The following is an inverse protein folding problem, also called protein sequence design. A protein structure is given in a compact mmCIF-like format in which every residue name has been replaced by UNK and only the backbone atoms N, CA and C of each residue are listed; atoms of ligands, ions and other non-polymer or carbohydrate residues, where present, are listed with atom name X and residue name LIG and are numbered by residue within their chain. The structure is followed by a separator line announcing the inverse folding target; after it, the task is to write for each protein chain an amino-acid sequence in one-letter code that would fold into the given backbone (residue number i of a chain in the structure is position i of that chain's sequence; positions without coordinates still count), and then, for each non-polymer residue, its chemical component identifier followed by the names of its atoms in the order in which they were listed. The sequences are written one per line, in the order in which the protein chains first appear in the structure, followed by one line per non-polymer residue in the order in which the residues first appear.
data_IF_357365017016
#
_entry.id   IF_357365017016
#
_cell.length_a   1.000
_cell.length_b   1.000
_cell.length_c   1.000
_cell.angle_alpha   90.00
_cell.angle_beta   90.00
_cell.angle_gamma   90.00
#
_symmetry.space_group_name_H-M   'P 1'
#
loop_
_entity.id
_entity.type
_entity.pdbx_description
1 polymer ?
#
# COMPACT_ATOMS: atom_id res chain seq x y z
N UNK A 1 -1.32 -7.48 2.35
CA UNK A 1 -0.81 -7.11 0.86
C UNK A 1 -0.54 -8.46 0.39
N UNK A 2 -0.40 -8.02 -0.92
CA UNK A 2 -0.13 -9.38 -1.68
C UNK A 2 0.90 -9.01 -2.83
N UNK A 3 1.42 -10.20 -2.98
CA UNK A 3 2.79 -9.54 -4.18
C UNK A 3 3.21 -10.44 -5.04
N UNK A 4 3.99 -10.53 -6.60
CA UNK A 4 4.07 -11.04 -7.44
C UNK A 4 5.58 -10.73 -7.99
N UNK A 5 5.78 -11.68 -8.77
CA UNK A 5 7.07 -11.65 -9.06
C UNK A 5 6.84 -10.95 -10.22
N UNK A 6 8.25 -10.23 -10.67
CA UNK A 6 7.60 -9.20 -12.46
C UNK A 6 9.32 -9.47 -13.00
N UNK A 7 9.39 -9.16 -13.91
CA UNK A 7 10.32 -9.14 -15.13
C UNK A 7 11.33 -7.89 -15.10
N UNK A 8 11.04 -6.91 -14.87
CA UNK A 8 11.47 -5.18 -14.76
C UNK A 8 12.84 -5.34 -13.80
N UNK A 9 13.38 -5.50 -12.99
CA UNK A 9 14.72 -5.72 -12.61
C UNK A 9 14.51 -4.89 -11.01
N UNK A 10 12.88 -4.33 -11.08
CA UNK A 10 13.11 -3.31 -9.77
C UNK A 10 11.41 -3.22 -9.22
N UNK A 11 10.90 -2.98 -7.97
CA UNK A 11 9.87 -3.27 -7.22
C UNK A 11 8.94 -2.44 -8.12
N UNK A 12 7.54 -2.96 -8.17
CA UNK A 12 6.75 -1.65 -8.57
C UNK A 12 5.57 -1.75 -7.11
N UNK A 13 5.13 -0.24 -6.63
CA UNK A 13 4.05 -0.43 -5.91
C UNK A 13 2.71 -0.32 -6.68
N UNK A 14 1.53 -0.99 -6.06
CA UNK A 14 0.18 -0.62 -6.16
C UNK A 14 -0.68 -0.10 -4.27
N UNK A 15 -1.17 0.60 -5.01
CA UNK A 15 -1.85 1.53 -3.76
C UNK A 15 -3.28 1.43 -3.96
N UNK A 16 -4.15 0.41 -3.63
CA UNK A 16 -5.43 0.51 -3.05
C UNK A 16 -6.01 0.75 -1.95
N UNK A 17 -6.67 2.07 -1.50
CA UNK A 17 -6.96 2.62 -0.02
C UNK A 17 -8.53 2.66 -0.23
N UNK A 18 -9.51 2.26 0.80
CA UNK A 18 -10.76 1.96 0.71
C UNK A 18 -11.51 3.63 1.04
N UNK A 19 -12.61 4.04 0.23
CA UNK A 19 -13.26 5.10 0.90
C UNK A 19 -13.50 4.83 2.15
N UNK A 20 -13.56 3.77 3.18
CA UNK A 20 -14.21 3.49 4.53
C UNK A 20 -13.16 4.05 4.98
N UNK A 21 -11.95 4.42 4.79
CA UNK A 21 -10.42 5.06 5.38
C UNK A 21 -10.68 6.46 6.01
N UNK A 22 -11.76 6.89 5.32
CA UNK A 22 -11.77 8.11 5.05
C UNK A 22 -12.07 9.26 4.11
N UNK A 23 -11.85 10.46 4.57
CA UNK A 23 -11.78 11.50 3.58
C UNK A 23 -10.61 11.64 2.41
N UNK A 24 -10.41 12.20 1.51
CA UNK A 24 -9.66 12.11 0.41
C UNK A 24 -8.46 12.52 0.88
N UNK A 25 -8.17 13.85 1.50
CA UNK A 25 -7.14 13.78 2.54
C UNK A 25 -6.15 13.13 3.15
N UNK A 26 -7.20 12.47 3.90
CA UNK A 26 -6.83 11.35 4.86
C UNK A 26 -6.16 10.31 4.16
N UNK A 27 -6.97 9.90 2.81
CA UNK A 27 -6.32 9.08 1.85
C UNK A 27 -5.06 9.27 0.97
N UNK A 28 -5.03 10.10 0.97
CA UNK A 28 -4.10 11.03 -0.17
C UNK A 28 -2.52 11.44 0.83
N UNK A 29 -2.64 11.53 2.16
CA UNK A 29 -1.54 11.50 3.21
C UNK A 29 -1.01 9.79 3.34
N UNK A 30 -1.94 9.05 3.11
CA UNK A 30 -1.51 7.44 3.05
C UNK A 30 -1.06 6.95 2.33
N UNK A 31 -1.62 7.58 1.16
CA UNK A 31 -0.34 7.23 -0.26
C UNK A 31 0.72 7.95 -0.45
N UNK A 32 0.92 9.21 0.39
CA UNK A 32 1.93 9.92 0.08
C UNK A 32 3.19 9.36 1.25
N UNK A 33 3.00 8.54 2.52
CA UNK A 33 3.41 8.07 3.41
C UNK A 33 3.80 7.08 2.69
N UNK A 34 3.08 5.83 2.28
CA UNK A 34 3.38 4.69 1.63
C UNK A 34 3.90 4.69 0.51
N UNK A 35 4.28 5.53 -0.14
CA UNK A 35 5.03 5.92 -1.55
C UNK A 35 6.29 6.42 -0.67
N UNK A 36 6.59 7.28 -0.30
CA UNK A 36 7.38 7.27 0.48
C UNK A 36 8.67 6.42 1.41
N UNK A 37 7.91 5.50 2.26
CA UNK A 37 8.43 4.35 3.01
C UNK A 37 8.75 3.27 1.70
N UNK A 38 8.34 3.07 0.63
CA UNK A 38 8.49 2.21 -0.11
C UNK A 38 10.09 2.75 -1.05
N UNK A 39 9.96 4.16 -1.63
CA UNK A 39 11.14 4.80 -2.48
C UNK A 39 12.34 4.64 -1.48
N UNK A 40 12.39 4.31 -0.09
CA UNK A 40 13.27 4.46 0.41
C UNK A 40 13.66 3.36 0.67
N UNK A 41 12.66 1.99 0.75
CA UNK A 41 12.82 0.65 1.54
C UNK A 41 13.70 0.44 0.15
N UNK A 42 15.26 -0.98 0.70
CA UNK A 42 15.74 -1.56 -0.44
C UNK A 42 14.63 -2.66 -1.46
N UNK A 43 13.33 -2.80 -0.66
CA UNK A 43 12.54 -3.80 -1.51
C UNK A 43 12.27 -3.28 -3.05
N UNK A 44 12.95 -1.76 -3.01
CA UNK A 44 12.29 -0.96 -4.87
C UNK A 44 13.68 -2.04 -5.08
N UNK A 45 14.76 -2.37 -5.46
CA UNK A 45 15.68 -3.01 -6.25
C UNK A 45 15.40 -4.27 -6.45
N UNK A 46 14.29 -4.96 -5.91
CA UNK A 46 13.76 -6.46 -6.05
C UNK A 46 12.72 -6.65 -6.89
N UNK A 47 12.73 -7.67 -8.15
CA UNK A 47 11.76 -7.16 -9.45
C UNK A 47 10.47 -8.14 -8.80
N UNK A 48 9.53 -7.32 -8.14
CA UNK A 48 8.23 -7.63 -7.29
C UNK A 48 7.21 -6.86 -7.70
N UNK A 49 5.97 -7.13 -8.02
CA UNK A 49 4.75 -6.10 -7.98
C UNK A 49 4.39 -6.40 -6.77
N UNK A 50 4.12 -5.17 -5.76
CA UNK A 50 3.56 -5.05 -4.35
C UNK A 50 2.46 -4.27 -4.31
N UNK A 51 1.40 -4.69 -3.71
CA UNK A 51 -0.43 -4.79 -3.74
C UNK A 51 -0.54 -4.51 -2.42
N UNK A 52 -0.61 -2.86 -1.77
CA UNK A 52 -1.08 -2.71 -0.50
C UNK A 52 -2.42 -2.06 -0.60
N UNK A 53 -3.10 -3.10 0.39
CA UNK A 53 -4.53 -2.77 0.68
C UNK A 53 -4.73 -2.06 1.70
N UNK A 54 -5.05 -0.92 1.66
CA UNK A 54 -5.67 -0.40 3.19
C UNK A 54 -7.04 -0.29 3.11
N UNK A 55 -7.68 -0.99 4.16
CA UNK A 55 -9.03 -0.81 4.69
C UNK A 55 -9.57 -0.83 6.18
N UNK A 56 -10.08 -0.44 6.20
CA UNK A 56 -10.61 0.16 7.90
C UNK A 56 -10.76 -1.44 8.43
N UNK A 57 -10.08 -1.86 9.88
CA UNK A 57 -10.23 -3.06 10.67
C UNK A 57 -12.12 -2.74 10.71
N UNK A 58 -12.91 -3.55 11.00
CA UNK A 58 -13.93 -3.93 10.85
C UNK A 58 -14.03 -3.40 12.84
N UNK A 59 -14.92 -2.55 13.12
CA UNK A 59 -15.19 -2.06 14.87
C UNK A 59 -15.46 -3.80 15.62
N UNK A 60 -14.14 -3.99 16.25
CA UNK A 60 -14.48 -5.19 17.30
C UNK A 60 -15.14 -4.86 18.22
N UNK A 61 -16.05 -3.99 18.55
CA UNK A 61 -17.44 -4.19 19.77
C UNK A 61 -17.69 -5.40 19.35
N UNK A 62 -17.32 -6.74 20.11
CA UNK A 62 -17.60 -7.73 20.15
C UNK A 62 -18.90 -7.51 20.84
N UNK A 63 -20.09 -8.22 20.01
CA UNK A 63 -21.70 -8.13 20.85
C UNK A 63 -20.85 -9.52 21.51
#
# INVERSE_FOLDING_TARGET
MVWKRNALGWARLGLSVSKRLGKATRRNRFRRIAREVFRRHPIRDVPVDVLVIAKKLPDKRLK
#
